data_IF_956004555927
#
_entry.id   IF_956004555927
#
_cell.length_a   1.000
_cell.length_b   1.000
_cell.length_c   1.000
_cell.angle_alpha   90.00
_cell.angle_beta   90.00
_cell.angle_gamma   90.00
#
_symmetry.space_group_name_H-M   'P 1'
#
loop_
_entity.id
_entity.type
_entity.pdbx_description
1 polymer ?
#
# COMPACT_ATOMS: atom_id res chain seq x y z
N UNK A 1 2.51 -2.37 -3.59
CA UNK A 1 3.00 -1.27 -3.82
C UNK A 1 2.38 -0.47 -2.61
N UNK A 2 3.50 0.27 -1.68
CA UNK A 2 3.24 0.93 -0.83
C UNK A 2 2.72 2.11 -1.36
N UNK A 3 0.95 3.19 -1.06
CA UNK A 3 0.73 4.37 -1.42
C UNK A 3 1.90 5.32 -0.62
N UNK A 4 0.92 6.28 -1.36
CA UNK A 4 1.90 7.55 -0.41
C UNK A 4 1.69 8.16 0.80
N UNK A 5 0.61 7.83 1.93
CA UNK A 5 0.36 7.74 3.10
C UNK A 5 1.29 7.02 3.76
N UNK A 6 1.38 5.96 3.26
CA UNK A 6 2.66 4.66 3.78
C UNK A 6 3.80 5.52 4.02
N UNK A 7 4.44 5.92 2.51
CA UNK A 7 5.62 6.56 2.11
C UNK A 7 5.77 7.73 3.03
N UNK A 8 4.97 8.53 3.50
CA UNK A 8 4.56 10.21 3.98
C UNK A 8 4.93 9.82 5.52
N UNK A 9 4.55 8.09 6.12
CA UNK A 9 4.17 7.82 7.33
C UNK A 9 5.36 7.16 8.08
N UNK A 10 6.49 6.75 6.95
CA UNK A 10 7.94 6.56 6.96
C UNK A 10 7.73 4.94 7.46
N UNK A 11 6.64 4.45 6.74
CA UNK A 11 5.95 2.90 7.13
C UNK A 11 6.72 1.74 6.19
N UNK A 12 7.45 2.57 5.02
CA UNK A 12 8.67 1.66 4.13
C UNK A 12 9.18 0.24 4.52
N UNK A 13 9.77 0.70 5.78
CA UNK A 13 11.01 -0.17 6.43
C UNK A 13 10.34 -1.19 6.99
N UNK A 14 9.13 -1.29 7.62
CA UNK A 14 8.09 -1.92 8.98
C UNK A 14 7.31 -3.05 7.78
N UNK A 15 6.53 -2.17 6.63
CA UNK A 15 5.98 -2.90 5.63
C UNK A 15 7.32 -3.75 4.73
N UNK A 16 8.33 -3.10 4.64
CA UNK A 16 8.71 -4.83 4.13
C UNK A 16 9.28 -5.79 5.31
N UNK A 17 9.84 -5.36 6.30
CA UNK A 17 10.23 -6.43 7.44
C UNK A 17 8.69 -7.22 7.53
N UNK A 18 7.93 -7.16 7.34
CA UNK A 18 6.40 -8.01 7.84
C UNK A 18 6.67 -9.11 6.33
N UNK A 19 7.20 -8.95 5.82
CA UNK A 19 7.09 -9.49 4.15
C UNK A 19 8.30 -10.50 4.54
N UNK A 20 9.61 -10.14 4.73
CA UNK A 20 10.93 -10.93 4.90
C UNK A 20 11.01 -11.41 6.00
N UNK A 21 10.33 -11.18 7.58
CA UNK A 21 9.97 -11.89 8.27
C UNK A 21 9.33 -13.14 8.08
N UNK A 22 8.50 -13.08 7.25
CA UNK A 22 6.92 -13.98 6.37
C UNK A 22 8.32 -15.19 5.90
N UNK A 23 9.35 -14.58 5.48
CA UNK A 23 10.17 -15.71 4.90
C UNK A 23 10.09 -15.52 2.77
N UNK A 24 9.75 -14.36 2.90
CA UNK A 24 9.72 -13.75 1.22
C UNK A 24 11.27 -13.12 0.78
N UNK A 25 10.94 -12.89 -0.49
CA UNK A 25 12.62 -12.76 -0.97
C UNK A 25 12.01 -11.24 -1.80
N UNK A 26 12.25 -9.43 -1.73
CA UNK A 26 12.59 -8.90 -2.28
C UNK A 26 13.50 -9.18 -3.23
N UNK A 27 12.41 -8.90 -4.88
CA UNK A 27 13.23 -9.36 -5.70
C UNK A 27 13.44 -7.89 -6.66
N UNK A 28 12.31 -7.20 -6.33
CA UNK A 28 12.82 -5.70 -7.40
C UNK A 28 11.57 -4.56 -6.00
N UNK A 29 12.37 -3.38 -6.32
CA UNK A 29 12.10 -2.06 -5.48
C UNK A 29 12.13 -0.82 -6.57
N UNK A 30 11.12 -0.27 -6.44
CA UNK A 30 10.90 1.12 -7.07
C UNK A 30 9.81 2.58 -6.90
N UNK A 31 10.71 3.41 -6.56
CA UNK A 31 10.26 4.95 -5.95
C UNK A 31 9.77 5.36 -7.29
N UNK A 32 8.45 5.50 -7.23
CA UNK A 32 7.54 5.99 -8.80
C UNK A 32 6.74 7.03 -8.06
N UNK A 33 7.20 8.43 -8.80
CA UNK A 33 7.04 9.88 -8.46
C UNK A 33 5.97 9.67 -9.50
N UNK A 34 4.87 10.46 -9.19
CA UNK A 34 3.50 10.23 -10.59
C UNK A 34 3.52 11.70 -10.93
N UNK A 35 4.25 12.79 -11.93
CA UNK A 35 4.08 13.42 -12.32
C UNK A 35 2.77 14.18 -12.89
N UNK A 36 2.12 15.25 -12.81
CA UNK A 36 0.48 15.76 -12.94
C UNK A 36 0.19 15.87 -14.68
N UNK A 37 1.23 15.75 -15.30
CA UNK A 37 0.63 16.11 -16.52
C UNK A 37 -0.23 14.20 -17.39
N UNK A 38 0.33 13.16 -16.30
CA UNK A 38 -0.61 12.49 -16.71
C UNK A 38 -1.74 12.08 -15.73
N UNK A 39 -2.00 12.72 -14.70
CA UNK A 39 -3.15 12.79 -13.88
C UNK A 39 -3.71 14.14 -13.74
N UNK A 40 -4.93 14.25 -14.81
CA UNK A 40 -5.91 14.85 -14.93
C UNK A 40 -6.79 14.95 -13.55
N UNK A 41 -6.38 16.12 -12.98
CA UNK A 41 -7.25 16.87 -11.57
C UNK A 41 -7.20 15.83 -10.26
N UNK A 42 -6.39 15.20 -9.76
CA UNK A 42 -6.36 14.15 -8.77
C UNK A 42 -5.53 13.43 -7.95
N UNK A 43 -4.42 13.72 -8.58
CA UNK A 43 -2.73 13.16 -7.80
C UNK A 43 -1.97 14.49 -7.31
N UNK A 44 -1.65 14.56 -6.28
CA UNK A 44 -1.05 15.94 -5.98
C UNK A 44 0.59 14.96 -5.86
N UNK A 45 1.71 15.37 -6.21
CA UNK A 45 3.21 14.97 -6.46
C UNK A 45 3.46 13.69 -5.42
N UNK A 46 3.16 12.84 -5.53
CA UNK A 46 3.04 11.65 -4.46
C UNK A 46 4.05 10.49 -4.86
N UNK A 47 4.96 10.10 -4.00
CA UNK A 47 5.69 9.46 -3.65
C UNK A 47 4.85 7.97 -3.63
N UNK A 48 5.56 6.31 -4.36
CA UNK A 48 4.47 5.70 -4.16
C UNK A 48 6.21 4.42 -4.66
N UNK A 49 6.00 3.48 -3.57
CA UNK A 49 6.91 2.35 -3.45
C UNK A 49 6.20 0.86 -4.07
N UNK A 50 6.56 0.33 -5.60
CA UNK A 50 6.24 -0.45 -5.91
C UNK A 50 7.63 -1.51 -5.52
N UNK A 51 6.69 -2.76 -5.42
CA UNK A 51 7.74 -3.73 -4.46
C UNK A 51 7.48 -5.14 -5.63
N UNK A 52 8.16 -6.02 -5.96
CA UNK A 52 7.97 -7.14 -6.07
C UNK A 52 9.03 -8.59 -5.31
N UNK A 53 8.12 -9.34 -4.76
CA UNK A 53 8.20 -10.85 -3.91
C UNK A 53 7.83 -12.30 -4.48
N UNK A 54 8.38 -12.95 -3.74
CA UNK A 54 9.17 -13.83 -4.45
C UNK A 54 9.23 -14.67 -2.97
N UNK A 55 8.37 -16.34 -3.11
CA UNK A 55 8.60 -17.43 -2.28
C UNK A 55 6.71 -17.95 -1.95
N UNK A 56 6.78 -19.12 -1.65
CA UNK A 56 5.79 -20.09 -2.06
C UNK A 56 4.55 -19.10 -1.30
N UNK A 57 3.37 -19.35 -2.18
CA UNK A 57 2.05 -19.05 -1.84
C UNK A 57 2.45 -17.34 -1.59
N UNK A 58 3.05 -16.76 -2.14
CA UNK A 58 3.28 -15.14 -1.72
C UNK A 58 2.01 -13.95 -2.42
N UNK A 59 1.09 -14.81 -3.03
CA UNK A 59 0.26 -13.87 -3.42
C UNK A 59 -1.10 -13.90 -2.01
N UNK A 60 -1.40 -15.12 -2.05
CA UNK A 60 -2.52 -15.05 -0.63
C UNK A 60 -1.77 -15.18 0.30
N UNK A 61 -0.35 -15.83 0.89
CA UNK A 61 0.05 -15.24 1.89
C UNK A 61 0.38 -14.07 2.31
N UNK A 62 0.54 -12.71 1.12
CA UNK A 62 0.68 -11.49 1.21
C UNK A 62 -0.50 -10.86 0.98
N UNK A 63 -1.87 -11.16 0.66
CA UNK A 63 -2.86 -10.78 0.92
C UNK A 63 -3.45 -11.04 2.55
N UNK A 64 -2.93 -11.71 2.96
CA UNK A 64 -3.31 -11.82 4.65
C UNK A 64 -2.59 -11.17 5.99
N UNK A 65 -1.24 -10.97 5.31
CA UNK A 65 -0.43 -10.36 5.97
C UNK A 65 -1.06 -8.47 5.73
N UNK A 66 -1.14 -8.29 4.61
CA UNK A 66 -1.85 -6.68 4.16
C UNK A 66 -3.01 -6.25 5.12
N UNK A 67 -4.05 -7.52 5.24
CA UNK A 67 -5.48 -7.15 5.94
C UNK A 67 -6.33 -6.78 5.02
N UNK A 68 -7.62 -6.99 5.16
CA UNK A 68 -8.90 -6.82 4.42
C UNK A 68 -8.78 -5.22 3.90
N UNK A 69 -9.97 -5.15 2.69
CA UNK A 69 -9.64 -3.59 2.47
C UNK A 69 -10.40 -2.81 2.93
N UNK A 70 -11.20 -2.92 3.82
CA UNK A 70 -11.57 -2.04 5.10
C UNK A 70 -10.58 -2.42 5.86
N UNK A 71 -9.77 -0.93 6.59
CA UNK A 71 -9.08 -1.10 7.97
C UNK A 71 -9.77 -1.37 9.05
N UNK A 72 -10.95 -1.12 9.40
CA UNK A 72 -11.82 -1.13 10.39
C UNK A 72 -12.40 -2.70 10.65
N UNK A 73 -12.44 -3.55 9.58
CA UNK A 73 -12.44 -4.96 9.48
C UNK A 73 -11.35 -5.50 9.26
N UNK A 74 -9.97 -4.91 9.38
CA UNK A 74 -8.50 -6.03 9.10
C UNK A 74 -8.11 -6.36 10.78
N UNK A 75 -7.53 -7.38 11.08
CA UNK A 75 -7.10 -8.10 12.06
C UNK A 75 -6.27 -7.28 12.60
N UNK A 76 -5.90 -6.95 13.91
CA UNK A 76 -4.54 -6.83 14.46
C UNK A 76 -3.57 -8.05 14.46
N UNK A 77 -2.37 -7.05 13.59
CA UNK A 77 -1.31 -7.38 13.23
C UNK A 77 -1.26 -7.45 12.04
N UNK A 78 -2.32 -7.39 11.21
CA UNK A 78 -2.14 -7.00 9.40
C UNK A 78 -1.50 -5.56 9.43
N UNK A 79 -1.02 -5.33 8.30
CA UNK A 79 -0.38 -4.36 7.91
C UNK A 79 -1.80 -3.17 8.10
N UNK A 80 -2.92 -3.22 7.37
CA UNK A 80 -3.85 -2.19 7.38
C UNK A 80 -4.61 -1.85 9.12
N UNK A 81 -4.77 -3.53 9.58
CA UNK A 81 -5.18 -3.38 10.98
C UNK A 81 -3.75 -2.07 12.09
N UNK A 82 -2.99 -2.69 11.78
CA UNK A 82 -2.10 -1.67 12.26
C UNK A 82 -1.57 -0.58 12.28
N UNK A 83 -2.03 -0.32 11.39
CA UNK A 83 -1.48 1.71 10.19
C UNK A 83 -2.46 2.21 10.07
N UNK A 84 -3.74 1.61 9.47
CA UNK A 84 -4.40 2.40 8.84
C UNK A 84 -5.98 2.27 9.65
N UNK A 85 -6.66 3.92 9.38
CA UNK A 85 -7.52 3.62 9.84
C UNK A 85 -9.19 4.09 9.04
N UNK A 86 -8.20 4.59 7.73
CA UNK A 86 -9.78 4.73 6.88
C UNK A 86 -9.12 3.85 5.54
N UNK A 87 -10.02 3.52 4.58
CA UNK A 87 -9.59 3.23 3.21
C UNK A 87 -9.10 4.60 3.00
N UNK A 88 -7.68 4.53 2.49
CA UNK A 88 -6.89 5.74 2.48
C UNK A 88 -7.51 6.53 1.24
N UNK A 89 -8.01 7.33 1.10
CA UNK A 89 -8.57 7.94 -0.36
C UNK A 89 -7.34 8.30 -0.81
N UNK A 90 -7.95 7.40 -2.14
CA UNK A 90 -6.93 7.93 -3.45
C UNK A 90 -7.62 9.03 -3.25
N UNK A 91 -6.23 9.50 -3.92
CA UNK A 91 -6.92 11.59 -4.18
C UNK A 91 -7.60 11.51 -5.25
N UNK A 92 -9.08 11.64 -4.88
CA UNK A 92 -10.21 11.71 -5.35
C UNK A 92 -11.01 11.25 -4.68
N UNK A 93 -12.35 12.23 -4.14
CA UNK A 93 -13.28 11.98 -3.81
C UNK A 93 -14.46 11.25 -4.51
N UNK A 94 -14.71 10.16 -3.73
CA UNK A 94 -15.93 8.97 -3.95
C UNK A 94 -16.83 9.72 -4.24
N UNK A 95 -16.85 10.89 -3.75
CA UNK A 95 -18.30 11.60 -3.96
C UNK A 95 -18.84 11.88 -5.88
N UNK A 96 -18.61 11.57 -6.44
CA UNK A 96 -18.24 11.88 -7.67
C UNK A 96 -19.08 10.87 -8.39
N UNK A 97 -18.98 9.47 -7.80
CA UNK A 97 -19.11 8.28 -8.76
C UNK A 97 -20.85 8.43 -8.15
N UNK A 98 -21.77 9.20 -8.06
CA UNK A 98 -22.85 9.17 -7.93
C UNK A 98 -23.80 10.47 -8.41
N UNK A 99 -22.77 10.79 -9.38
CA UNK A 99 -23.49 11.49 -10.60
C UNK A 99 -23.03 11.44 -11.99
#
# INVERSE_FOLDING_TARGET
MIKPDGVQRSLVGEIIGRFENKGFTLKGLKLITVDRPFAEKHYQDFDYIAMIWEGKNVVLTGRKIIGETNPAASEPGTIRGDFAIDIGRLGGDLRLAQD
#
